data_IF_596937206725
#
_entry.id   IF_596937206725
#
_cell.length_a   1.000
_cell.length_b   1.000
_cell.length_c   1.000
_cell.angle_alpha   90.00
_cell.angle_beta   90.00
_cell.angle_gamma   90.00
#
_symmetry.space_group_name_H-M   'P 1'
#
loop_
_entity.id
_entity.type
_entity.pdbx_description
1 polymer ?
#
# COMPACT_ATOMS: atom_id res chain seq x y z
N UNK A 1 -14.12 19.96 -7.68
CA UNK A 1 -14.85 20.89 -8.13
C UNK A 1 -15.23 20.15 -10.17
N UNK A 2 -17.15 20.02 -9.30
CA UNK A 2 -18.09 19.58 -10.80
C UNK A 2 -17.70 20.91 -11.37
N UNK A 3 -17.57 20.90 -13.01
CA UNK A 3 -18.17 22.21 -13.39
C UNK A 3 -19.65 21.72 -14.24
N UNK A 4 -20.21 22.64 -13.88
CA UNK A 4 -22.03 23.02 -14.13
C UNK A 4 -21.93 22.77 -15.70
N UNK A 5 -22.74 22.06 -16.57
CA UNK A 5 -22.86 22.24 -17.81
C UNK A 5 -24.17 22.18 -18.40
N UNK A 6 -24.59 21.96 -17.80
CA UNK A 6 -26.70 22.58 -18.03
C UNK A 6 -26.94 24.09 -18.09
N UNK A 7 -26.15 25.33 -17.36
CA UNK A 7 -26.20 26.47 -18.04
C UNK A 7 -25.70 26.85 -19.14
N UNK A 8 -24.79 25.73 -19.28
CA UNK A 8 -23.74 26.48 -20.58
C UNK A 8 -24.42 26.37 -21.88
N UNK A 9 -24.25 27.45 -22.61
CA UNK A 9 -24.97 28.22 -24.34
C UNK A 9 -23.76 26.16 -25.13
N UNK A 10 -24.66 26.15 -26.53
CA UNK A 10 -23.97 25.43 -27.29
C UNK A 10 -22.70 25.71 -27.99
N UNK A 11 -22.52 27.27 -27.77
CA UNK A 11 -21.41 27.74 -28.21
C UNK A 11 -20.02 27.88 -26.95
N UNK A 12 -20.65 27.99 -26.07
CA UNK A 12 -19.81 27.69 -24.64
C UNK A 12 -19.78 26.22 -24.34
N UNK A 13 -19.78 25.09 -25.02
CA UNK A 13 -20.09 23.84 -25.03
C UNK A 13 -18.84 23.15 -25.83
N UNK A 14 -19.36 23.83 -27.37
CA UNK A 14 -18.24 23.31 -27.79
C UNK A 14 -16.59 24.55 -27.88
N UNK A 15 -16.71 25.23 -27.07
CA UNK A 15 -15.90 25.90 -26.74
C UNK A 15 -14.73 25.34 -25.63
N UNK A 16 -16.07 24.78 -24.15
CA UNK A 16 -15.20 23.56 -23.70
C UNK A 16 -14.63 22.23 -23.84
N UNK A 17 -15.60 21.69 -24.83
CA UNK A 17 -14.85 20.44 -25.43
C UNK A 17 -13.79 20.71 -26.04
N UNK A 18 -13.47 21.34 -26.78
CA UNK A 18 -12.14 21.89 -28.13
C UNK A 18 -11.01 22.22 -26.38
N UNK A 19 -11.03 23.04 -25.50
CA UNK A 19 -10.17 22.87 -24.52
C UNK A 19 -9.78 22.25 -23.93
N UNK A 20 -10.85 21.19 -23.68
CA UNK A 20 -10.57 19.88 -22.49
C UNK A 20 -10.36 19.25 -23.64
N UNK A 21 -10.68 18.67 -25.22
CA UNK A 21 -9.59 18.32 -25.75
C UNK A 21 -7.92 18.23 -26.23
N UNK A 22 -7.59 19.93 -26.45
CA UNK A 22 -6.33 19.97 -26.08
C UNK A 22 -5.66 19.66 -24.95
N UNK A 23 -6.35 20.15 -23.65
CA UNK A 23 -5.71 19.72 -22.75
C UNK A 23 -5.50 18.09 -22.22
N UNK A 24 -6.58 17.42 -22.61
CA UNK A 24 -6.32 15.86 -22.66
C UNK A 24 -5.07 15.16 -23.44
N UNK A 25 -5.35 15.71 -24.83
CA UNK A 25 -3.75 15.66 -25.74
C UNK A 25 -2.84 16.22 -25.28
N UNK A 26 -3.04 17.06 -24.36
CA UNK A 26 -1.58 17.80 -23.65
C UNK A 26 -1.14 16.66 -22.61
N UNK A 27 -1.61 16.61 -21.80
CA UNK A 27 -1.94 15.19 -20.73
C UNK A 27 -1.25 13.94 -21.10
N UNK A 28 -1.86 13.51 -22.16
CA UNK A 28 -1.13 12.15 -22.91
C UNK A 28 -0.14 11.95 -23.25
N UNK A 29 0.54 13.39 -24.14
CA UNK A 29 1.92 13.50 -24.01
C UNK A 29 2.92 13.70 -23.16
N UNK A 30 2.12 13.72 -22.37
CA UNK A 30 3.37 13.56 -21.13
C UNK A 30 3.49 11.74 -20.58
N UNK A 31 4.87 11.81 -20.59
CA UNK A 31 4.84 10.65 -20.38
C UNK A 31 4.23 9.75 -19.06
N UNK A 32 4.23 8.80 -19.13
CA UNK A 32 3.33 8.58 -17.68
C UNK A 32 4.41 9.02 -16.32
N UNK A 33 3.53 9.13 -15.41
CA UNK A 33 4.00 9.87 -14.18
C UNK A 33 4.97 8.68 -13.35
N UNK A 34 4.84 7.79 -13.12
CA UNK A 34 5.40 6.22 -12.71
C UNK A 34 6.76 6.91 -13.83
N UNK A 35 6.93 6.89 -14.83
CA UNK A 35 8.42 6.77 -15.76
C UNK A 35 8.96 8.13 -15.61
N UNK A 36 8.48 9.50 -15.29
CA UNK A 36 9.27 9.83 -14.93
C UNK A 36 9.86 10.27 -13.41
N UNK A 37 8.62 9.39 -12.40
CA UNK A 37 9.04 9.34 -11.21
C UNK A 37 10.28 8.21 -10.94
N UNK A 38 10.20 7.23 -11.90
CA UNK A 38 11.41 6.46 -12.00
C UNK A 38 12.82 7.07 -12.58
N UNK A 39 12.70 7.73 -13.37
CA UNK A 39 13.52 8.31 -13.91
C UNK A 39 14.45 9.47 -12.87
N UNK A 40 13.80 10.43 -11.81
CA UNK A 40 14.05 11.20 -11.45
C UNK A 40 14.10 10.54 -9.77
N UNK A 41 14.16 9.56 -9.24
CA UNK A 41 14.22 8.80 -8.29
C UNK A 41 15.81 8.13 -8.77
N UNK A 42 15.84 7.52 -9.97
CA UNK A 42 17.21 7.08 -10.63
C UNK A 42 18.07 7.97 -10.66
N UNK A 43 18.01 8.87 -11.05
CA UNK A 43 18.85 10.25 -10.71
C UNK A 43 19.34 10.43 -9.73
N UNK A 44 18.39 10.58 -8.78
CA UNK A 44 19.08 11.02 -7.22
C UNK A 44 19.78 9.79 -6.48
N UNK A 45 19.47 8.47 -6.87
CA UNK A 45 19.89 7.42 -6.57
C UNK A 45 21.76 7.21 -6.99
N UNK A 46 21.68 7.80 -7.95
CA UNK A 46 23.17 7.58 -8.93
C UNK A 46 24.29 8.55 -8.20
N UNK A 47 23.65 9.62 -7.59
CA UNK A 47 24.14 10.63 -6.86
C UNK A 47 24.14 10.29 -5.48
N UNK A 48 23.57 9.37 -5.27
CA UNK A 48 24.08 9.02 -3.40
C UNK A 48 22.73 9.20 -2.63
N UNK A 49 21.82 10.33 -3.10
CA UNK A 49 20.40 11.01 -2.44
C UNK A 49 19.24 10.01 -2.72
N UNK A 50 18.42 10.57 -1.98
CA UNK A 50 16.84 9.72 -2.21
C UNK A 50 16.13 11.32 -2.52
N UNK A 51 15.46 10.99 -3.22
CA UNK A 51 14.33 12.46 -3.99
C UNK A 51 13.33 13.04 -2.41
N UNK A 52 13.62 12.38 -1.29
CA UNK A 52 13.24 12.79 -0.16
C UNK A 52 14.13 13.82 0.87
N UNK A 53 15.40 13.20 0.48
CA UNK A 53 16.47 13.97 1.23
C UNK A 53 16.68 15.47 0.50
N UNK A 54 16.60 15.42 -0.86
CA UNK A 54 16.66 16.24 -1.99
C UNK A 54 15.41 17.28 -2.03
N UNK A 55 14.16 17.11 -1.87
CA UNK A 55 13.30 17.90 -2.14
C UNK A 55 12.31 18.13 -0.57
N UNK A 56 12.34 17.46 0.70
CA UNK A 56 11.49 17.46 1.72
C UNK A 56 10.39 16.77 1.40
N UNK A 57 10.30 15.22 1.93
CA UNK A 57 9.09 14.49 1.93
C UNK A 57 9.04 14.18 3.33
N UNK A 58 7.51 14.02 3.79
CA UNK A 58 7.51 13.89 4.94
C UNK A 58 7.27 11.99 5.28
N UNK A 59 8.52 11.80 4.83
CA UNK A 59 9.06 10.06 5.50
C UNK A 59 10.82 9.73 5.22
N UNK A 60 11.36 11.09 4.66
CA UNK A 60 12.54 11.54 4.51
C UNK A 60 13.84 11.34 5.91
N UNK A 61 12.84 11.99 7.27
CA UNK A 61 13.46 11.98 8.55
C UNK A 61 14.16 10.49 9.10
N UNK A 62 14.45 9.92 8.21
CA UNK A 62 14.30 8.53 8.72
C UNK A 62 15.75 7.60 7.82
N UNK A 63 16.61 8.60 7.25
CA UNK A 63 17.25 7.72 6.16
C UNK A 63 18.65 8.62 6.50
N UNK A 64 18.96 9.46 7.46
CA UNK A 64 20.34 10.64 7.61
C UNK A 64 20.93 9.83 9.20
N UNK A 65 20.03 8.95 9.72
CA UNK A 65 21.01 7.89 10.70
C UNK A 65 20.89 6.78 10.28
N UNK A 66 21.53 5.91 9.82
CA UNK A 66 21.51 4.87 9.44
C UNK A 66 23.31 4.39 8.83
N UNK A 67 24.24 5.21 9.43
CA UNK A 67 25.62 4.74 9.93
C UNK A 67 26.58 3.98 9.57
N UNK A 68 27.54 4.13 8.87
CA UNK A 68 28.74 3.83 8.98
C UNK A 68 29.34 3.33 10.37
N UNK A 69 28.79 1.92 10.61
CA UNK A 69 28.78 0.84 12.21
C UNK A 69 27.65 0.62 12.52
N UNK A 70 27.60 -0.41 11.56
CA UNK A 70 25.99 -1.46 11.94
C UNK A 70 26.17 -1.95 13.13
N UNK A 71 25.84 -1.06 14.54
CA UNK A 71 25.32 -1.86 15.37
C UNK A 71 23.86 -2.25 15.49
N UNK A 72 23.08 -2.85 15.38
CA UNK A 72 22.34 -3.86 15.11
C UNK A 72 21.22 -2.94 15.61
N UNK A 73 20.44 -2.10 14.83
CA UNK A 73 19.28 -1.16 15.13
C UNK A 73 17.76 -2.50 15.16
N UNK A 74 18.04 -2.72 16.66
CA UNK A 74 16.87 -3.56 17.33
C UNK A 74 15.59 -3.16 15.90
N UNK A 75 15.94 -4.66 15.62
CA UNK A 75 14.97 -5.00 14.07
C UNK A 75 12.93 -4.52 15.00
N UNK A 76 12.41 -3.84 14.66
CA UNK A 76 10.60 -3.89 14.91
C UNK A 76 10.69 -5.57 14.52
N UNK A 77 10.78 -6.19 16.32
CA UNK A 77 10.86 -7.97 16.18
C UNK A 77 9.63 -8.19 14.95
N UNK A 78 10.33 -8.56 13.93
CA UNK A 78 9.30 -9.38 12.38
C UNK A 78 9.18 -10.52 13.75
N UNK A 79 8.15 -10.55 14.49
CA UNK A 79 7.68 -11.88 15.53
C UNK A 79 8.02 -12.57 14.26
N UNK A 80 8.91 -13.75 14.18
CA UNK A 80 9.51 -14.61 13.33
C UNK A 80 7.93 -15.55 13.35
N UNK A 81 7.53 -15.91 11.66
CA UNK A 81 6.87 -16.49 11.43
C UNK A 81 6.12 -17.89 11.97
N UNK A 82 5.05 -16.98 12.61
CA UNK A 82 4.67 -18.69 14.26
C UNK A 82 3.95 -19.23 13.80
N UNK A 83 3.95 -20.49 13.82
CA UNK A 83 3.29 -21.96 13.13
C UNK A 83 1.79 -21.46 13.10
N UNK A 84 0.82 -21.33 12.69
CA UNK A 84 -0.33 -20.92 12.45
C UNK A 84 -0.89 -21.94 13.17
N UNK A 85 -1.26 -21.64 14.41
CA UNK A 85 -2.10 -22.67 15.71
C UNK A 85 -3.79 -22.97 15.44
N UNK A 86 -4.44 -22.40 14.72
CA UNK A 86 -5.48 -22.52 14.26
C UNK A 86 -6.02 -22.27 12.79
N UNK A 87 -6.57 -23.55 11.77
CA UNK A 87 -6.33 -23.55 10.59
C UNK A 87 -8.50 -23.37 10.28
N UNK A 88 -8.88 -22.54 9.57
CA UNK A 88 -10.15 -23.14 8.91
C UNK A 88 -10.58 -24.26 8.33
N UNK A 89 -11.73 -25.11 8.45
CA UNK A 89 -12.20 -26.12 7.99
C UNK A 89 -12.64 -26.13 6.34
N UNK A 90 -13.11 -24.28 6.11
CA UNK A 90 -13.71 -24.83 5.20
C UNK A 90 -13.14 -23.72 4.34
N UNK A 91 -11.85 -23.13 4.58
CA UNK A 91 -10.84 -22.73 3.77
C UNK A 91 -9.23 -22.75 4.52
N UNK A 92 -8.27 -24.07 3.97
CA UNK A 92 -7.11 -24.04 4.35
C UNK A 92 -6.04 -23.16 4.02
N UNK A 93 -6.44 -21.71 3.25
CA UNK A 93 -5.39 -20.67 3.44
C UNK A 93 -5.63 -19.54 4.74
N UNK A 94 -6.55 -20.00 5.21
CA UNK A 94 -6.68 -18.72 6.63
C UNK A 94 -6.28 -19.58 7.38
N UNK A 95 -5.32 -18.59 8.37
CA UNK A 95 -4.96 -19.70 9.30
C UNK A 95 -4.30 -18.76 10.18
N UNK A 96 -4.58 -18.83 11.62
CA UNK A 96 -4.20 -17.99 12.78
C UNK A 96 -3.03 -18.19 13.77
N UNK A 97 -1.99 -17.55 14.55
CA UNK A 97 -1.31 -18.08 15.16
C UNK A 97 -1.89 -18.49 16.39
N UNK A 98 -3.12 -17.74 17.12
CA UNK A 98 -3.28 -17.77 18.18
C UNK A 98 -2.94 -16.00 18.90
N UNK A 99 -2.30 -15.47 18.09
CA UNK A 99 -1.59 -14.07 18.14
C UNK A 99 -2.24 -12.50 17.80
N UNK A 100 -2.58 -12.02 18.62
CA UNK A 100 -3.35 -10.51 17.68
C UNK A 100 -4.70 -10.79 17.69
N UNK A 101 -5.47 -9.99 17.47
CA UNK A 101 -6.91 -10.31 16.92
C UNK A 101 -7.28 -11.52 16.02
N UNK A 102 -8.21 -11.84 16.43
CA UNK A 102 -9.12 -13.08 16.23
C UNK A 102 -9.65 -13.01 14.38
N UNK A 103 -9.50 -13.82 13.56
CA UNK A 103 -10.09 -13.35 12.35
C UNK A 103 -11.29 -13.96 12.29
N UNK A 104 -12.28 -13.49 11.21
CA UNK A 104 -13.90 -13.32 11.12
C UNK A 104 -14.16 -14.73 11.33
N UNK A 105 -13.45 -16.13 10.73
CA UNK A 105 -13.96 -16.70 10.52
C UNK A 105 -14.08 -17.94 11.84
N UNK A 106 -13.18 -17.71 12.64
CA UNK A 106 -13.28 -18.27 14.03
C UNK A 106 -14.15 -17.59 14.78
N UNK A 107 -14.18 -16.25 14.73
CA UNK A 107 -15.01 -16.00 15.34
C UNK A 107 -16.72 -16.23 15.42
N UNK A 108 -17.19 -16.37 13.64
CA UNK A 108 -18.22 -17.24 13.71
C UNK A 108 -18.54 -18.58 13.88
N UNK A 109 -17.13 -19.21 13.80
CA UNK A 109 -17.59 -20.44 14.22
C UNK A 109 -18.21 -20.62 16.03
N UNK A 110 -17.19 -19.47 17.05
CA UNK A 110 -17.40 -19.42 18.11
C UNK A 110 -18.81 -18.60 18.19
N UNK A 111 -19.42 -18.34 17.53
CA UNK A 111 -20.66 -17.39 17.77
C UNK A 111 -21.68 -18.39 17.36
N UNK A 112 -21.26 -19.51 16.44
CA UNK A 112 -22.28 -20.83 15.97
C UNK A 112 -22.11 -21.41 17.34
N UNK A 113 -21.45 -21.53 18.72
CA UNK A 113 -21.43 -22.52 19.70
C UNK A 113 -20.54 -23.64 19.59
N UNK A 114 -19.41 -23.52 18.89
CA UNK A 114 -18.52 -24.62 17.89
C UNK A 114 -17.06 -24.29 18.95
N UNK A 115 -16.53 -24.84 19.47
CA UNK A 115 -15.47 -25.23 20.39
C UNK A 115 -13.99 -24.64 19.42
N UNK A 116 -13.48 -23.22 19.79
CA UNK A 116 -12.00 -23.04 18.89
C UNK A 116 -11.07 -24.02 18.88
N UNK A 117 -11.08 -24.76 19.80
CA UNK A 117 -9.78 -25.91 19.93
C UNK A 117 -10.27 -27.19 18.96
N UNK A 118 -11.19 -27.18 18.04
CA UNK A 118 -11.79 -27.77 16.89
C UNK A 118 -10.48 -27.77 15.67
N UNK A 119 -10.45 -26.07 15.72
CA UNK A 119 -9.78 -25.61 14.40
C UNK A 119 -8.23 -25.73 14.81
N UNK A 120 -7.84 -26.00 15.94
CA UNK A 120 -6.50 -26.26 16.31
C UNK A 120 -5.27 -26.96 15.25
N UNK A 121 -4.49 -26.60 14.80
CA UNK A 121 -3.07 -27.34 14.28
C UNK A 121 -2.48 -27.66 15.18
N UNK A 122 -2.53 -29.07 15.11
CA UNK A 122 -1.32 -29.37 16.43
C UNK A 122 0.35 -29.36 15.54
N UNK A 123 1.41 -29.09 15.60
CA UNK A 123 2.15 -29.01 15.02
C UNK A 123 3.23 -29.94 15.80
N UNK A 124 2.86 -31.46 16.07
CA UNK A 124 4.03 -32.39 16.27
C UNK A 124 4.80 -33.00 14.44
N UNK A 125 5.91 -32.28 14.68
CA UNK A 125 6.69 -32.45 13.77
C UNK A 125 7.50 -31.46 13.26
#
# INVERSE_FOLDING_TARGET
MSVDIESLSAKELTALINEAKKRKTTLSKRKPITQARKRVMQAAKNEGYTIAELFGGSGAARAETRTRTSAPRKARKTTGKVAPKYRNPENANETWTGRGRQPRWLTAFTDAGRNRDEFLINPEG
#
